data_IF_522886646188
#
_entry.id   IF_522886646188
#
_cell.length_a   1.000
_cell.length_b   1.000
_cell.length_c   1.000
_cell.angle_alpha   90.00
_cell.angle_beta   90.00
_cell.angle_gamma   90.00
#
_symmetry.space_group_name_H-M   'P 1'
#
loop_
_entity.id
_entity.type
_entity.pdbx_description
1 polymer ?
#
# COMPACT_ATOMS: atom_id res chain seq x y z
N UNK A 1 19.20 -11.85 12.75
CA UNK A 1 20.05 -12.66 12.01
C UNK A 1 21.40 -11.75 11.96
N UNK A 2 22.83 -12.37 11.35
CA UNK A 2 23.78 -11.33 11.27
C UNK A 2 23.49 -10.49 9.73
N UNK A 3 24.76 -10.18 10.17
CA UNK A 3 25.41 -8.95 8.45
C UNK A 3 25.05 -8.96 6.96
N UNK A 4 23.99 -8.37 6.67
CA UNK A 4 23.96 -8.96 5.07
C UNK A 4 25.05 -8.97 3.92
N UNK A 5 25.21 -9.27 2.80
CA UNK A 5 26.77 -8.95 2.10
C UNK A 5 26.88 -7.92 1.74
N UNK A 6 27.88 -7.52 1.44
CA UNK A 6 29.00 -6.32 0.86
C UNK A 6 29.01 -5.75 -0.63
N UNK A 7 28.03 -6.52 -1.29
CA UNK A 7 28.18 -6.07 -3.25
C UNK A 7 27.22 -5.97 -3.74
N UNK A 8 26.08 -6.88 -3.28
CA UNK A 8 24.37 -6.40 -4.48
C UNK A 8 24.49 -6.77 -5.97
N UNK A 9 25.35 -7.65 -6.22
CA UNK A 9 24.65 -9.02 -6.91
C UNK A 9 23.61 -9.61 -6.57
N UNK A 10 22.68 -8.86 -6.46
CA UNK A 10 21.01 -9.47 -6.22
C UNK A 10 20.55 -9.39 -4.77
N UNK A 11 21.00 -10.11 -4.14
CA UNK A 11 20.96 -9.89 -2.54
C UNK A 11 21.75 -10.86 -1.38
N UNK A 12 22.50 -11.91 -1.76
CA UNK A 12 23.18 -12.57 -2.87
C UNK A 12 23.49 -13.85 -3.14
N UNK A 13 23.08 -14.08 -4.04
CA UNK A 13 22.07 -14.22 -5.40
C UNK A 13 20.56 -14.45 -4.89
N UNK A 14 19.76 -13.97 -4.45
CA UNK A 14 18.46 -14.21 -4.52
C UNK A 14 17.43 -13.31 -5.36
N UNK A 15 17.66 -13.38 -6.37
CA UNK A 15 15.80 -13.52 -7.09
C UNK A 15 15.85 -14.92 -6.86
N UNK A 16 14.31 -15.42 -6.05
CA UNK A 16 13.29 -14.67 -6.00
C UNK A 16 12.95 -13.39 -4.48
N UNK A 17 11.99 -12.36 -4.66
CA UNK A 17 12.04 -11.75 -3.53
C UNK A 17 11.55 -12.54 -2.44
N UNK A 18 11.19 -13.56 -1.99
CA UNK A 18 11.69 -14.38 -1.11
C UNK A 18 12.78 -14.25 0.13
N UNK A 19 13.89 -14.31 -0.04
CA UNK A 19 14.96 -13.93 0.19
C UNK A 19 14.94 -12.99 0.98
N UNK A 20 14.97 -11.69 0.26
CA UNK A 20 14.66 -10.05 0.39
C UNK A 20 13.61 -10.02 1.53
N UNK A 21 12.51 -10.53 1.09
CA UNK A 21 10.98 -10.77 2.83
C UNK A 21 11.67 -11.52 3.63
N UNK A 22 12.30 -12.14 3.66
CA UNK A 22 12.60 -13.02 5.15
C UNK A 22 13.61 -12.08 5.48
N UNK A 23 14.70 -11.94 5.16
CA UNK A 23 15.41 -10.41 5.92
C UNK A 23 15.51 -9.25 6.11
N UNK A 24 14.74 -8.62 5.61
CA UNK A 24 13.67 -7.08 5.45
C UNK A 24 12.62 -7.49 6.62
N UNK A 25 12.06 -8.43 6.63
CA UNK A 25 10.98 -9.01 7.93
C UNK A 25 11.66 -9.26 9.26
N UNK A 26 12.87 -9.96 9.43
CA UNK A 26 13.51 -10.47 10.71
C UNK A 26 13.72 -9.18 11.96
N UNK A 27 13.38 -8.15 11.81
CA UNK A 27 13.58 -6.84 12.58
C UNK A 27 12.33 -6.63 12.76
N UNK A 28 11.32 -6.84 12.17
CA UNK A 28 9.78 -6.46 12.47
C UNK A 28 8.95 -7.64 13.22
N UNK A 29 10.08 -8.54 13.15
CA UNK A 29 9.08 -9.59 14.88
C UNK A 29 8.52 -8.38 15.89
N UNK A 30 9.81 -7.55 16.12
CA UNK A 30 9.39 -6.80 17.71
C UNK A 30 8.04 -6.22 17.50
N UNK A 31 8.03 -5.53 16.17
CA UNK A 31 6.35 -4.38 16.22
C UNK A 31 5.75 -5.33 16.11
N UNK A 32 5.39 -6.41 16.17
CA UNK A 32 3.44 -6.89 16.76
C UNK A 32 3.30 -6.81 18.02
N UNK A 33 3.98 -6.02 19.05
CA UNK A 33 4.13 -5.26 20.34
C UNK A 33 3.99 -4.06 20.66
N UNK A 34 3.63 -3.47 19.50
CA UNK A 34 3.42 -2.12 19.46
C UNK A 34 2.40 -1.18 20.14
N UNK A 35 1.67 -1.70 21.28
CA UNK A 35 0.69 -1.01 22.08
C UNK A 35 0.46 0.29 21.41
N UNK A 36 0.26 1.26 21.02
CA UNK A 36 0.14 2.57 20.87
C UNK A 36 -0.95 3.51 19.76
N UNK A 37 -0.16 2.17 18.51
CA UNK A 37 -1.48 2.50 17.24
C UNK A 37 -2.44 0.97 16.97
N UNK A 38 -2.72 0.97 16.53
CA UNK A 38 -3.83 0.27 15.03
C UNK A 38 -3.70 -0.39 14.24
N UNK A 39 -2.24 0.34 13.22
CA UNK A 39 -1.53 -0.03 12.43
C UNK A 39 -1.06 -1.36 12.52
N UNK A 40 -0.78 -2.18 13.35
CA UNK A 40 -0.35 -3.35 13.70
C UNK A 40 -0.97 -4.52 12.32
N UNK A 41 -2.02 -4.19 12.09
CA UNK A 41 -2.78 -5.06 10.80
C UNK A 41 -1.80 -5.06 10.09
N UNK A 42 -1.19 -4.04 9.36
CA UNK A 42 -0.41 -3.46 8.21
C UNK A 42 0.47 -3.70 8.34
N UNK A 43 1.18 -3.26 9.65
CA UNK A 43 2.65 -3.55 9.56
C UNK A 43 3.12 -5.11 10.06
N UNK A 44 2.33 -5.75 10.17
CA UNK A 44 2.27 -7.64 10.48
C UNK A 44 1.99 -8.67 9.47
N UNK A 45 0.25 -7.98 9.42
CA UNK A 45 -0.37 -9.08 8.58
C UNK A 45 0.22 -9.37 6.49
N UNK A 46 1.04 -8.29 6.28
CA UNK A 46 1.22 -8.28 4.92
C UNK A 46 2.52 -9.31 4.73
N UNK A 47 2.98 -9.27 5.75
CA UNK A 47 4.61 -10.42 5.31
C UNK A 47 4.31 -11.54 6.33
N UNK A 48 4.13 -11.48 7.73
CA UNK A 48 3.79 -12.46 8.87
C UNK A 48 2.95 -13.54 8.50
N UNK A 49 1.57 -13.24 7.74
CA UNK A 49 0.88 -14.12 7.09
C UNK A 49 1.31 -15.26 5.96
N UNK A 50 1.93 -14.06 5.24
CA UNK A 50 2.46 -15.12 3.91
C UNK A 50 3.31 -15.96 4.16
N UNK A 51 4.58 -15.29 4.90
CA UNK A 51 5.21 -16.69 5.88
C UNK A 51 4.55 -17.61 6.33
N UNK A 52 3.84 -17.82 7.31
CA UNK A 52 3.53 -18.76 7.89
C UNK A 52 2.43 -19.80 6.42
N UNK A 53 1.56 -19.06 5.69
CA UNK A 53 0.47 -19.34 4.60
C UNK A 53 1.19 -20.19 3.68
N UNK A 54 2.37 -20.31 3.41
CA UNK A 54 3.81 -20.38 2.29
C UNK A 54 4.53 -21.69 3.05
N UNK A 55 4.88 -21.00 4.27
CA UNK A 55 6.08 -22.17 5.02
C UNK A 55 5.72 -22.33 5.79
N UNK A 56 4.57 -21.94 6.76
CA UNK A 56 3.98 -22.93 7.93
C UNK A 56 5.52 -21.96 9.12
N UNK A 57 6.21 -20.99 9.40
CA UNK A 57 6.95 -20.42 10.21
C UNK A 57 6.14 -20.34 11.22
N UNK A 58 6.84 -20.63 12.50
CA UNK A 58 6.12 -20.40 13.63
C UNK A 58 6.20 -19.20 14.51
N UNK A 59 7.44 -18.41 13.85
CA UNK A 59 7.85 -17.27 14.13
C UNK A 59 7.20 -16.27 13.86
N UNK A 60 6.91 -16.26 12.56
CA UNK A 60 5.90 -15.58 11.60
C UNK A 60 4.80 -15.64 12.50
N UNK A 61 3.71 -16.81 12.53
CA UNK A 61 2.76 -17.22 13.33
C UNK A 61 2.49 -16.77 14.84
N UNK A 62 3.25 -16.57 15.66
CA UNK A 62 3.84 -16.30 17.26
C UNK A 62 3.33 -14.55 17.13
N UNK A 63 4.12 -13.96 15.80
CA UNK A 63 3.97 -12.71 15.78
C UNK A 63 2.21 -12.12 15.37
N UNK A 64 2.20 -12.81 14.44
CA UNK A 64 0.83 -12.56 14.01
C UNK A 64 -0.29 -12.83 15.31
N UNK A 65 -0.23 -13.63 16.29
CA UNK A 65 -1.10 -14.11 17.40
C UNK A 65 -0.50 -12.85 18.47
N UNK A 66 0.70 -12.16 18.50
CA UNK A 66 1.18 -11.60 19.52
C UNK A 66 0.38 -9.93 19.01
N UNK A 67 0.38 -9.42 17.72
CA UNK A 67 -0.03 -8.24 17.19
C UNK A 67 -1.73 -8.03 17.02
N UNK A 68 -2.30 -9.82 17.16
CA UNK A 68 -3.92 -9.52 17.05
C UNK A 68 -4.36 -9.57 18.36
N UNK A 69 -3.44 -10.53 19.81
CA UNK A 69 -4.18 -9.45 21.03
C UNK A 69 -3.43 -8.32 21.00
N UNK A 70 -2.50 -7.92 21.17
CA UNK A 70 -2.11 -6.60 21.08
C UNK A 70 -3.15 -5.28 20.26
N UNK A 71 -3.45 -5.50 19.14
CA UNK A 71 -5.01 -4.87 18.72
C UNK A 71 -5.96 -5.06 19.28
N UNK A 72 -6.16 -5.98 20.03
CA UNK A 72 -7.51 -6.57 20.16
C UNK A 72 -7.60 -5.88 21.65
N UNK A 73 -6.59 -5.67 22.52
CA UNK A 73 -6.74 -4.83 23.94
C UNK A 73 -6.38 -3.10 23.60
N UNK A 74 -6.91 -2.64 22.38
CA UNK A 74 -7.14 -1.42 22.00
C UNK A 74 -8.54 -1.46 22.11
N UNK A 75 -9.44 -1.74 22.46
CA UNK A 75 -11.05 -2.42 21.66
C UNK A 75 -11.10 -1.49 22.78
N UNK A 76 -12.37 -0.79 22.93
CA UNK A 76 -13.37 -0.06 23.97
C UNK A 76 -14.40 -0.32 23.81
N UNK A 77 -14.98 -1.22 24.74
CA UNK A 77 -16.53 -1.54 24.72
C UNK A 77 -17.45 -0.41 25.26
N UNK A 78 -17.12 1.00 25.99
CA UNK A 78 -17.72 1.68 26.15
C UNK A 78 -17.74 2.25 24.71
N UNK A 79 -17.18 2.50 23.61
CA UNK A 79 -17.45 3.21 22.48
C UNK A 79 -17.72 2.53 21.51
N UNK A 80 -17.31 0.94 21.11
CA UNK A 80 -17.82 0.31 20.61
C UNK A 80 -16.59 -0.03 19.20
N UNK A 81 -15.71 0.51 19.23
CA UNK A 81 -14.26 0.62 18.42
C UNK A 81 -12.80 0.48 19.11
N UNK A 82 -12.04 -0.03 18.32
CA UNK A 82 -10.62 -0.01 18.48
C UNK A 82 -10.00 1.43 18.63
N UNK A 83 -9.22 1.61 19.45
CA UNK A 83 -8.42 3.15 19.33
C UNK A 83 -7.45 3.02 18.41
N UNK A 84 -7.26 4.31 17.74
CA UNK A 84 -6.53 4.16 16.36
C UNK A 84 -4.77 4.75 17.34
N UNK A 85 -4.75 6.04 17.13
CA UNK A 85 -2.98 6.31 17.84
C UNK A 85 -3.45 6.52 19.26
N UNK A 86 -2.53 6.73 20.61
CA UNK A 86 -2.70 7.22 21.74
C UNK A 86 -2.37 8.57 21.55
N UNK A 87 -1.49 9.21 20.52
CA UNK A 87 -0.54 10.38 20.77
C UNK A 87 -1.43 10.82 19.11
N UNK A 88 -1.74 12.02 19.09
CA UNK A 88 -1.45 12.52 17.21
C UNK A 88 -1.57 14.27 17.32
N UNK A 89 -0.85 14.85 16.81
CA UNK A 89 -0.21 16.44 17.20
C UNK A 89 -0.01 16.82 15.40
N UNK A 90 -0.99 17.55 15.42
CA UNK A 90 -0.68 18.59 14.26
C UNK A 90 -0.65 20.14 14.41
N UNK A 91 -0.64 21.05 13.63
CA UNK A 91 -0.66 22.32 14.07
C UNK A 91 -2.16 23.16 14.25
N UNK A 92 -3.13 21.97 14.14
CA UNK A 92 -4.54 22.31 14.34
C UNK A 92 -4.79 22.19 15.95
N UNK A 93 -4.97 20.67 16.11
CA UNK A 93 -5.53 19.72 17.27
C UNK A 93 -4.05 18.82 17.63
N UNK A 94 -3.94 18.45 18.89
CA UNK A 94 -3.03 17.48 19.69
C UNK A 94 -3.69 16.88 20.75
N UNK A 95 -3.86 15.56 20.64
CA UNK A 95 -4.45 14.85 21.37
C UNK A 95 -2.94 13.77 22.02
N UNK A 96 -2.91 14.00 23.54
CA UNK A 96 -1.67 13.26 24.19
C UNK A 96 -2.26 12.36 25.56
N UNK A 97 -3.74 12.58 25.73
CA UNK A 97 -3.98 11.65 27.10
C UNK A 97 -4.93 10.51 26.92
N UNK A 98 -4.70 9.08 26.68
CA UNK A 98 -5.59 8.68 26.42
C UNK A 98 -6.54 8.57 27.52
N UNK A 99 -6.37 8.95 28.19
CA UNK A 99 -7.91 8.55 29.56
C UNK A 99 -8.54 9.80 29.18
N UNK A 100 -8.32 10.55 28.22
CA UNK A 100 -9.38 11.96 28.11
C UNK A 100 -9.73 11.51 26.76
N UNK A 101 -9.41 11.44 25.49
CA UNK A 101 -9.46 11.19 23.79
C UNK A 101 -9.72 10.27 23.71
N UNK A 102 -10.48 10.09 23.15
CA UNK A 102 -10.23 8.36 21.96
C UNK A 102 -10.39 8.95 20.22
N UNK A 103 -9.20 8.59 19.87
CA UNK A 103 -8.80 8.64 18.26
C UNK A 103 -9.46 7.97 17.73
N UNK A 104 -10.24 7.68 16.74
CA UNK A 104 -11.10 7.07 15.32
C UNK A 104 -11.10 7.60 14.33
N UNK A 105 -9.98 6.91 13.50
CA UNK A 105 -9.60 7.31 11.91
C UNK A 105 -10.42 6.35 11.37
N UNK A 106 -10.72 6.93 10.14
CA UNK A 106 -11.64 6.18 9.05
C UNK A 106 -11.18 6.01 7.99
N UNK A 107 -10.82 4.97 7.48
CA UNK A 107 -9.60 5.18 6.16
C UNK A 107 -10.10 4.06 4.70
N UNK A 108 -9.52 4.19 3.70
CA UNK A 108 -10.22 2.81 3.54
C UNK A 108 -11.13 2.09 3.27
N UNK A 109 -12.46 2.75 3.41
CA UNK A 109 -13.83 1.99 3.72
C UNK A 109 -13.97 1.33 2.46
N UNK A 110 -14.09 1.40 1.70
CA UNK A 110 -14.17 0.52 0.06
C UNK A 110 -13.63 -0.69 0.39
N UNK A 111 -12.24 -0.81 0.34
CA UNK A 111 -11.78 -2.51 0.86
C UNK A 111 -11.92 -2.82 2.30
N UNK A 112 -12.09 -1.85 3.06
CA UNK A 112 -12.14 -2.17 4.50
C UNK A 112 -13.43 -2.59 4.78
N UNK A 113 -14.06 -2.29 4.32
CA UNK A 113 -16.06 -2.53 4.39
C UNK A 113 -15.93 -4.16 3.37
N UNK A 114 -15.40 -4.23 2.24
CA UNK A 114 -15.77 -5.39 1.83
C UNK A 114 -14.67 -6.75 2.38
N UNK A 115 -13.65 -6.61 3.16
CA UNK A 115 -13.35 -7.22 3.71
C UNK A 115 -14.05 -7.65 4.63
N UNK A 116 -14.42 -6.98 5.28
CA UNK A 116 -15.41 -6.80 6.57
C UNK A 116 -16.40 -7.78 6.26
N UNK A 117 -17.25 -8.01 4.81
CA UNK A 117 -17.93 -8.77 4.91
C UNK A 117 -17.75 -10.26 4.36
N UNK A 118 -16.09 -10.37 3.76
CA UNK A 118 -15.72 -11.62 3.71
C UNK A 118 -15.96 -11.99 4.94
N UNK A 119 -15.04 -11.82 5.80
CA UNK A 119 -15.33 -12.48 7.07
C UNK A 119 -16.43 -12.70 7.62
N UNK A 120 -17.36 -11.96 7.78
CA UNK A 120 -18.78 -11.90 9.01
C UNK A 120 -19.55 -12.07 7.95
N UNK A 121 -19.84 -12.31 6.49
CA UNK A 121 -21.19 -12.75 5.66
C UNK A 121 -22.03 -11.32 5.74
N UNK A 122 -22.19 -10.27 6.93
CA UNK A 122 -22.58 -9.63 7.23
C UNK A 122 -23.00 -7.63 6.12
N UNK A 123 -24.31 -8.81 5.37
CA UNK A 123 -24.53 -7.36 4.10
C UNK A 123 -24.67 -6.08 4.44
N UNK A 124 -24.74 -5.44 5.05
CA UNK A 124 -24.27 -3.88 5.31
C UNK A 124 -22.92 -3.38 5.47
N UNK A 125 -22.19 -4.55 5.92
CA UNK A 125 -20.24 -4.45 5.17
C UNK A 125 -20.55 -4.15 3.24
N UNK A 126 -21.39 -5.25 2.33
CA UNK A 126 -21.41 -5.33 1.76
C UNK A 126 -21.67 -4.15 0.89
N UNK A 127 -23.22 -3.97 1.38
CA UNK A 127 -24.17 -2.26 1.19
C UNK A 127 -23.35 -1.33 1.33
N UNK A 128 -22.67 -1.40 2.56
CA UNK A 128 -20.95 0.20 2.80
C UNK A 128 -20.33 0.56 2.01
N UNK A 129 -19.72 -1.26 1.58
CA UNK A 129 -18.86 -1.01 0.36
C UNK A 129 -19.06 -0.39 -1.25
N UNK A 130 -19.89 -0.90 -1.18
CA UNK A 130 -20.62 -0.70 -2.62
C UNK A 130 -20.87 1.14 -2.21
N UNK A 131 -21.81 1.18 -1.69
CA UNK A 131 -22.09 2.95 -1.39
C UNK A 131 -20.99 3.84 -1.91
N UNK A 132 -19.56 3.29 -0.98
CA UNK A 132 -18.68 3.91 -0.86
C UNK A 132 -17.58 4.10 -2.38
N UNK A 133 -17.90 2.46 -2.70
CA UNK A 133 -17.24 2.34 -4.36
C UNK A 133 -18.05 3.14 -5.55
N UNK A 134 -19.65 3.24 -5.25
CA UNK A 134 -20.37 4.12 -6.19
C UNK A 134 -20.20 5.89 -5.90
N UNK A 135 -20.16 6.27 -4.82
CA UNK A 135 -19.75 7.51 -4.17
C UNK A 135 -18.04 7.96 -5.15
N UNK A 136 -17.33 7.42 -5.12
CA UNK A 136 -15.82 7.21 -5.36
C UNK A 136 -15.67 7.21 -6.96
N UNK A 137 -16.76 6.10 -7.42
CA UNK A 137 -16.64 6.32 -8.88
C UNK A 137 -17.41 7.47 -9.60
N UNK A 138 -18.94 8.18 -8.75
CA UNK A 138 -19.44 9.33 -9.43
C UNK A 138 -18.33 10.42 -9.34
N UNK A 139 -17.62 10.38 -8.64
CA UNK A 139 -16.22 11.80 -8.06
C UNK A 139 -15.36 11.45 -9.27
N UNK A 140 -15.01 10.37 -9.25
CA UNK A 140 -13.50 10.39 -10.41
C UNK A 140 -13.28 11.45 -11.74
N UNK A 141 -12.56 11.92 -12.32
CA UNK A 141 -12.20 12.58 -13.31
C UNK A 141 -12.48 11.50 -14.68
N UNK A 142 -11.63 12.37 -15.59
CA UNK A 142 -11.66 11.38 -17.01
C UNK A 142 -10.63 10.45 -16.91
N UNK A 143 -9.42 11.04 -16.40
CA UNK A 143 -8.45 10.52 -15.71
C UNK A 143 -8.66 9.04 -15.15
N UNK A 144 -9.84 8.69 -14.22
CA UNK A 144 -9.44 7.30 -13.52
C UNK A 144 -8.97 7.74 -12.32
N UNK A 145 -7.89 8.62 -12.38
CA UNK A 145 -7.48 8.59 -11.22
C UNK A 145 -8.00 9.91 -10.10
N UNK A 146 -7.92 9.52 -8.82
CA UNK A 146 -8.25 10.29 -7.57
C UNK A 146 -7.40 11.36 -7.55
N UNK A 147 -8.16 12.78 -7.43
CA UNK A 147 -6.88 13.55 -6.38
C UNK A 147 -7.20 13.21 -5.28
N UNK A 148 -5.59 14.05 -4.58
CA UNK A 148 -5.75 13.22 -3.07
C UNK A 148 -7.24 13.63 -2.29
N UNK A 149 -7.40 14.61 -2.35
CA UNK A 149 -9.38 15.24 -1.85
C UNK A 149 -10.00 15.72 -3.13
N UNK A 150 -11.29 15.16 -3.03
CA UNK A 150 -12.58 15.57 -4.00
C UNK A 150 -12.81 16.91 -3.95
N UNK A 151 -12.61 17.74 -3.05
CA UNK A 151 -13.09 18.62 -2.50
C UNK A 151 -11.95 19.80 -1.80
N UNK A 152 -10.76 19.35 -1.96
CA UNK A 152 -10.06 20.50 -1.75
C UNK A 152 -9.74 21.81 -3.14
N UNK A 153 -9.99 23.10 -2.66
CA UNK A 153 -9.97 23.99 -3.52
C UNK A 153 -8.35 23.84 -4.28
N UNK A 154 -8.65 24.24 -5.82
CA UNK A 154 -7.34 24.63 -6.46
C UNK A 154 -6.38 26.00 -5.82
N UNK A 155 -5.03 25.70 -5.61
CA UNK A 155 -4.80 26.53 -4.84
C UNK A 155 -4.04 27.55 -6.03
N UNK A 156 -3.64 28.58 -5.98
CA UNK A 156 -3.73 29.61 -7.13
C UNK A 156 -2.59 29.51 -7.43
N UNK A 157 -2.46 29.16 -8.80
CA UNK A 157 -0.99 28.87 -9.87
C UNK A 157 -0.93 27.10 -10.37
N UNK A 158 -2.21 26.24 -9.18
CA UNK A 158 -2.23 24.83 -10.01
C UNK A 158 -3.42 24.73 -10.32
N UNK A 159 -3.50 24.35 -11.76
CA UNK A 159 -4.61 24.33 -12.32
C UNK A 159 -5.75 22.49 -12.24
N UNK A 160 -4.84 21.47 -11.17
CA UNK A 160 -5.50 20.54 -11.00
C UNK A 160 -4.58 20.29 -9.21
N UNK A 161 -5.54 19.23 -8.33
CA UNK A 161 -4.93 18.84 -7.62
C UNK A 161 -4.47 17.68 -7.53
N UNK A 162 -2.98 17.52 -6.71
CA UNK A 162 -2.57 16.17 -6.94
C UNK A 162 -3.06 14.86 -7.18
N UNK A 163 -2.43 14.11 -7.81
CA UNK A 163 -3.37 12.37 -7.67
C UNK A 163 -2.91 12.25 -6.39
N UNK A 164 -3.64 11.03 -6.24
CA UNK A 164 -3.27 9.99 -5.42
C UNK A 164 -3.81 8.47 -5.61
N UNK A 165 -2.79 7.75 -6.46
CA UNK A 165 -2.60 6.54 -7.01
C UNK A 165 -2.56 5.50 -6.06
N UNK A 166 -2.27 5.75 -4.80
CA UNK A 166 -2.39 4.96 -3.44
C UNK A 166 -4.02 4.66 -2.96
N UNK A 167 -4.81 5.56 -2.88
CA UNK A 167 -6.23 5.76 -2.93
C UNK A 167 -7.03 4.94 -4.44
N UNK A 168 -6.36 4.96 -5.72
CA UNK A 168 -6.75 4.45 -6.59
C UNK A 168 -6.32 3.04 -6.74
N UNK A 169 -5.11 2.21 -6.03
CA UNK A 169 -5.03 1.11 -6.14
C UNK A 169 -5.87 0.35 -4.87
N UNK A 170 -5.66 1.20 -3.67
CA UNK A 170 -6.88 0.38 -2.47
C UNK A 170 -8.98 0.31 -3.13
N UNK A 171 -8.74 1.76 -4.04
CA UNK A 171 -10.20 1.09 -4.15
C UNK A 171 -10.52 0.61 -5.31
N UNK A 172 -9.56 0.36 -6.22
CA UNK A 172 -9.59 -0.73 -7.05
C UNK A 172 -9.09 -2.25 -6.19
N UNK A 173 -8.88 -2.61 -5.76
CA UNK A 173 -8.87 -3.84 -5.09
C UNK A 173 -10.05 -4.25 -3.97
N UNK A 174 -10.41 -3.10 -3.33
CA UNK A 174 -11.50 -3.24 -2.89
C UNK A 174 -13.30 -3.59 -3.86
N UNK A 175 -13.20 -2.87 -4.98
CA UNK A 175 -14.39 -2.81 -5.88
C UNK A 175 -14.14 -4.51 -6.73
N UNK A 176 -12.29 -4.55 -6.63
CA UNK A 176 -12.01 -6.70 -6.93
C UNK A 176 -12.79 -7.19 -5.58
N UNK A 177 -13.12 -7.06 -4.62
CA UNK A 177 -13.45 -7.73 -3.64
C UNK A 177 -14.89 -7.65 -3.33
N UNK A 178 -15.93 -6.58 -3.55
CA UNK A 178 -17.42 -6.73 -4.14
C UNK A 178 -17.54 -7.36 -5.19
N UNK A 179 -16.31 -7.31 -6.51
CA UNK A 179 -16.93 -7.97 -7.47
C UNK A 179 -17.19 -9.61 -7.16
N UNK A 180 -15.83 -10.05 -6.52
CA UNK A 180 -16.03 -11.95 -5.99
C UNK A 180 -17.13 -12.07 -5.27
N UNK A 181 -17.56 -10.77 -3.92
CA UNK A 181 -18.34 -11.11 -3.19
C UNK A 181 -19.90 -11.12 -3.69
N UNK A 182 -20.10 -10.22 -5.11
CA UNK A 182 -21.27 -10.77 -6.22
C UNK A 182 -21.18 -11.84 -6.73
N UNK A 183 -19.88 -11.95 -7.31
CA UNK A 183 -19.97 -13.27 -8.22
C UNK A 183 -20.49 -14.41 -7.42
N UNK A 184 -20.23 -14.70 -6.27
CA UNK A 184 -20.83 -16.23 -5.53
C UNK A 184 -22.04 -16.24 -5.11
N UNK A 185 -22.76 -14.61 -5.19
CA UNK A 185 -24.10 -14.71 -5.38
C UNK A 185 -24.99 -14.83 -6.26
N UNK A 186 -23.98 -14.77 -7.68
CA UNK A 186 -24.82 -15.14 -8.62
C UNK A 186 -25.28 -13.32 -9.24
N UNK A 187 -24.77 -12.59 -8.57
CA UNK A 187 -25.21 -10.96 -8.92
C UNK A 187 -24.78 -10.56 -9.82
N UNK A 188 -25.11 -9.73 -10.91
CA UNK A 188 -24.35 -8.54 -11.92
C UNK A 188 -23.45 -7.61 -11.13
N UNK A 189 -22.51 -7.62 -11.73
CA UNK A 189 -21.62 -6.81 -10.83
C UNK A 189 -20.85 -5.71 -11.61
N UNK A 190 -20.75 -4.12 -11.87
CA UNK A 190 -20.19 -3.61 -12.77
C UNK A 190 -18.27 -3.47 -12.35
N UNK A 191 -18.25 -3.85 -11.04
CA UNK A 191 -17.16 -3.19 -9.97
C UNK A 191 -15.34 -3.84 -10.88
N UNK A 192 -15.70 -4.87 -11.97
CA UNK A 192 -14.36 -5.55 -12.21
C UNK A 192 -14.02 -4.56 -13.04
N UNK A 193 -15.22 -4.03 -14.08
CA UNK A 193 -14.94 -2.76 -15.27
C UNK A 193 -14.28 -1.93 -15.09
N UNK A 194 -14.42 -1.11 -13.79
CA UNK A 194 -14.21 -0.09 -13.25
C UNK A 194 -12.95 -0.09 -12.51
N UNK A 195 -12.70 -1.28 -11.45
CA UNK A 195 -11.35 -1.58 -10.83
C UNK A 195 -10.47 -1.46 -12.20
N UNK A 196 -10.30 -2.26 -13.06
CA UNK A 196 -9.14 -2.64 -14.51
C UNK A 196 -9.34 -1.09 -14.69
N UNK A 197 -10.47 -0.39 -15.42
CA UNK A 197 -10.07 1.13 -15.57
C UNK A 197 -8.95 2.15 -15.26
N UNK A 198 -9.79 1.61 -13.64
CA UNK A 198 -8.92 3.05 -12.48
C UNK A 198 -7.39 2.66 -12.73
N UNK A 199 -6.87 0.46 -12.89
CA UNK A 199 -5.65 0.56 -12.78
C UNK A 199 -4.76 0.26 -14.20
N UNK A 200 -5.72 0.20 -15.44
CA UNK A 200 -5.09 0.44 -16.44
C UNK A 200 -4.96 2.23 -16.46
N UNK A 201 -5.71 2.95 -16.21
CA UNK A 201 -5.37 4.33 -16.53
C UNK A 201 -3.96 4.76 -15.86
N UNK A 202 -3.51 4.11 -14.33
CA UNK A 202 -2.12 4.54 -13.56
C UNK A 202 -1.23 3.67 -14.25
N UNK A 203 -1.39 2.54 -14.65
CA UNK A 203 -0.02 1.81 -15.65
C UNK A 203 0.24 2.73 -16.53
N UNK A 204 -0.65 3.59 -17.35
CA UNK A 204 -0.61 4.86 -18.74
C UNK A 204 0.31 5.36 -17.85
N UNK A 205 -0.22 6.25 -16.83
CA UNK A 205 0.52 7.35 -16.46
C UNK A 205 1.30 7.79 -15.14
N UNK A 206 1.62 6.44 -14.58
CA UNK A 206 2.34 6.72 -13.23
C UNK A 206 3.21 5.65 -12.75
N UNK A 207 3.06 4.78 -13.89
CA UNK A 207 4.26 3.04 -13.74
C UNK A 207 5.60 4.14 -13.96
N UNK A 208 6.15 3.84 -13.24
CA UNK A 208 7.95 4.53 -12.68
C UNK A 208 8.37 3.92 -14.49
N UNK A 209 9.59 4.32 -14.83
CA UNK A 209 10.11 3.52 -15.33
C UNK A 209 11.10 2.61 -15.12
N UNK A 210 11.42 1.35 -15.87
CA UNK A 210 12.04 0.30 -15.68
C UNK A 210 13.70 1.25 -15.09
N UNK A 211 14.27 0.78 -13.56
CA UNK A 211 15.29 1.82 -13.23
C UNK A 211 16.02 1.32 -13.71
N UNK A 212 17.44 2.06 -13.09
CA UNK A 212 18.98 2.17 -14.02
C UNK A 212 20.10 2.35 -13.51
N UNK A 213 20.59 1.38 -12.16
CA UNK A 213 22.20 1.53 -12.35
C UNK A 213 23.30 1.52 -13.00
N UNK A 214 23.92 3.03 -12.27
CA UNK A 214 25.21 3.37 -12.83
C UNK A 214 26.67 2.43 -11.79
N UNK A 215 27.05 1.55 -12.69
CA UNK A 215 28.33 0.99 -12.57
C UNK A 215 29.87 1.85 -12.69
N UNK A 216 30.54 2.14 -12.50
CA UNK A 216 31.61 2.96 -12.39
C UNK A 216 32.63 1.47 -12.56
N UNK A 217 33.23 1.89 -14.28
CA UNK A 217 34.80 1.17 -13.97
C UNK A 217 35.19 1.60 -14.04
N UNK A 218 35.40 2.67 -13.82
CA UNK A 218 36.96 3.16 -13.31
C UNK A 218 37.49 4.17 -14.30
N UNK A 219 38.41 4.75 -14.16
CA UNK A 219 39.35 5.94 -14.82
C UNK A 219 39.97 5.97 -15.52
N UNK A 220 40.21 5.68 -16.95
CA UNK A 220 41.41 6.04 -17.86
C UNK A 220 42.43 6.91 -18.11
N UNK A 221 43.51 7.19 -18.40
CA UNK A 221 44.49 8.46 -18.95
C UNK A 221 43.46 8.95 -20.31
N UNK A 222 43.15 9.85 -20.32
CA UNK A 222 43.38 10.23 -21.83
C UNK A 222 43.97 11.69 -22.39
N UNK A 223 44.68 11.42 -23.47
CA UNK A 223 45.48 12.88 -23.68
C UNK A 223 45.19 14.51 -23.60
N UNK A 224 43.43 14.26 -23.83
CA UNK A 224 43.28 15.92 -23.65
C UNK A 224 43.15 16.05 -22.34
N UNK A 225 42.64 15.20 -20.92
CA UNK A 225 42.46 15.88 -19.92
C UNK A 225 42.76 15.43 -18.73
N UNK A 226 43.98 13.98 -18.73
CA UNK A 226 44.59 13.95 -18.22
C UNK A 226 43.82 12.11 -17.09
N UNK A 227 42.50 12.24 -17.42
CA UNK A 227 41.37 11.18 -16.49
C UNK A 227 40.14 10.97 -17.04
N UNK A 228 39.46 10.66 -17.57
CA UNK A 228 38.04 10.29 -18.07
C UNK A 228 37.62 8.96 -17.05
N UNK A 229 36.19 9.25 -16.60
CA UNK A 229 35.59 8.34 -16.40
C UNK A 229 35.07 7.03 -17.21
N UNK A 230 34.84 5.66 -17.02
CA UNK A 230 34.41 5.07 -18.01
C UNK A 230 32.96 4.60 -17.14
N UNK A 231 31.64 5.53 -17.42
CA UNK A 231 30.53 4.78 -16.55
C UNK A 231 30.16 3.76 -18.46
N UNK A 232 30.24 2.13 -18.00
CA UNK A 232 29.32 1.62 -18.60
C UNK A 232 28.03 1.68 -18.13
N UNK A 233 27.10 2.30 -18.80
CA UNK A 233 25.45 2.35 -18.68
C UNK A 233 25.51 1.03 -19.60
N UNK A 234 24.93 -0.09 -18.35
CA UNK A 234 24.59 -1.66 -18.50
C UNK A 234 23.30 -1.26 -17.50
N UNK A 235 22.13 -1.78 -18.47
CA UNK A 235 20.65 -1.37 -18.33
C UNK A 235 20.52 -2.42 -17.81
N UNK A 236 20.58 -1.88 -16.32
CA UNK A 236 20.21 -3.01 -15.32
C UNK A 236 19.60 -1.95 -13.42
N UNK A 237 18.36 -1.57 -13.64
CA UNK A 237 17.84 -1.37 -11.98
C UNK A 237 18.35 -0.52 -11.12
N UNK A 238 18.39 0.60 -11.02
CA UNK A 238 18.48 1.33 -9.74
C UNK A 238 18.43 2.81 -10.23
N UNK A 239 17.54 3.61 -10.58
CA UNK A 239 17.23 5.25 -10.94
C UNK A 239 16.49 5.82 -10.25
N UNK A 240 16.04 7.09 -9.89
CA UNK A 240 15.20 8.02 -8.89
C UNK A 240 13.79 7.24 -8.97
N UNK A 241 13.19 6.52 -9.39
CA UNK A 241 11.76 5.48 -9.08
C UNK A 241 12.44 4.11 -8.35
N UNK A 242 12.65 4.31 -7.03
CA UNK A 242 12.58 3.48 -5.57
C UNK A 242 11.39 2.31 -5.64
N UNK A 243 10.36 3.14 -6.13
CA UNK A 243 9.23 2.28 -6.45
C UNK A 243 8.20 2.20 -7.67
N UNK A 244 7.27 1.06 -7.99
CA UNK A 244 6.75 0.82 -8.98
C UNK A 244 5.57 1.72 -9.51
N UNK A 245 5.18 2.46 -8.49
CA UNK A 245 3.96 3.83 -8.85
C UNK A 245 4.52 5.07 -8.27
N UNK A 246 4.04 6.16 -8.97
CA UNK A 246 4.15 7.55 -8.54
C UNK A 246 2.95 8.28 -8.44
N UNK A 247 2.49 9.34 -8.03
CA UNK A 247 1.27 10.22 -8.49
C UNK A 247 0.62 9.71 -6.89
N UNK A 248 1.28 8.97 -6.03
CA UNK A 248 0.52 8.84 -4.90
C UNK A 248 1.10 10.18 -3.43
N UNK A 249 -0.26 10.12 -2.73
CA UNK A 249 -0.12 11.28 -1.86
C UNK A 249 -0.26 11.22 -0.53
N UNK A 250 0.62 11.29 0.12
CA UNK A 250 0.21 10.82 1.96
C UNK A 250 -0.05 12.09 2.41
N UNK A 251 0.05 13.16 2.34
CA UNK A 251 -0.61 14.56 3.11
C UNK A 251 -0.48 15.46 2.03
N UNK A 252 -1.14 16.45 1.78
CA UNK A 252 -1.13 17.80 0.88
C UNK A 252 -2.05 18.75 1.69
N UNK A 253 -2.30 18.47 2.92
CA UNK A 253 -3.38 19.17 3.29
C UNK A 253 -2.39 20.93 3.81
N UNK A 254 -2.55 22.06 3.66
CA UNK A 254 -2.14 23.83 3.42
C UNK A 254 -1.52 23.56 4.86
N UNK A 255 -1.83 23.58 5.72
CA UNK A 255 -1.26 23.83 7.27
C UNK A 255 -0.16 22.85 7.53
N UNK A 256 -0.30 20.88 6.62
CA UNK A 256 0.42 20.50 7.47
C UNK A 256 2.34 20.34 7.65
N UNK A 257 3.09 20.15 8.94
CA UNK A 257 4.30 20.43 8.92
C UNK A 257 5.04 20.40 7.40
N UNK A 258 4.82 19.21 6.92
CA UNK A 258 5.25 18.78 5.70
C UNK A 258 4.42 18.52 4.39
N UNK A 259 3.98 18.77 3.31
CA UNK A 259 3.07 18.11 2.20
C UNK A 259 4.13 17.26 1.63
N UNK A 260 3.76 15.55 1.67
CA UNK A 260 4.61 15.36 0.79
C UNK A 260 3.03 14.49 -0.44
N UNK A 261 3.27 14.92 -1.67
CA UNK A 261 2.22 14.79 -2.83
C UNK A 261 3.04 14.47 -3.96
N UNK A 262 2.66 13.82 -4.82
CA UNK A 262 3.31 13.38 -6.49
C UNK A 262 4.37 12.34 -5.77
N UNK A 263 4.36 11.41 -5.23
CA UNK A 263 5.14 11.10 -5.02
C UNK A 263 5.25 9.42 -5.37
N UNK A 264 6.18 8.43 -5.31
CA UNK A 264 6.44 7.04 -5.04
C UNK A 264 6.03 6.68 -3.66
N UNK A 265 5.46 5.97 -3.29
CA UNK A 265 4.84 5.06 -1.66
C UNK A 265 4.14 3.59 -1.88
N UNK A 266 5.09 3.33 -0.86
CA UNK A 266 5.09 1.62 -0.64
C UNK A 266 4.05 0.95 -0.24
N UNK A 267 2.76 1.37 -0.03
CA UNK A 267 1.77 1.08 -0.06
C UNK A 267 0.80 1.04 -1.51
N UNK A 268 1.38 1.72 -2.39
CA UNK A 268 0.48 1.94 -3.81
C UNK A 268 0.99 0.57 -4.51
N UNK A 269 2.14 0.22 -4.02
CA UNK A 269 3.24 -0.76 -5.02
C UNK A 269 2.47 -2.40 -4.24
N UNK A 270 2.16 -2.35 -3.10
CA UNK A 270 1.80 -3.60 -2.48
C UNK A 270 -0.07 -3.73 -2.75
N UNK A 271 -0.36 -2.60 -3.08
CA UNK A 271 -2.05 -3.22 -3.19
C UNK A 271 -2.18 -2.92 -4.86
N UNK A 272 -1.16 -2.38 -5.82
CA UNK A 272 -1.12 -3.15 -7.06
C UNK A 272 -1.18 -3.82 -7.29
N UNK A 273 0.32 -4.73 -6.72
CA UNK A 273 0.46 -6.10 -6.78
C UNK A 273 -0.26 -7.27 -6.05
N UNK A 274 -1.17 -6.99 -4.76
CA UNK A 274 -1.99 -7.80 -4.70
C UNK A 274 -3.10 -7.50 -5.43
N UNK A 275 -3.84 -6.59 -6.13
CA UNK A 275 -4.58 -6.44 -7.48
C UNK A 275 -4.24 -6.71 -8.36
N UNK A 276 -3.33 -7.41 -8.94
CA UNK A 276 -2.73 -8.78 -10.15
C UNK A 276 -2.62 -9.79 -9.54
N UNK A 277 -2.21 -10.04 -8.57
CA UNK A 277 -2.32 -11.25 -7.83
C UNK A 277 -3.64 -12.18 -7.28
N UNK A 278 -4.53 -10.93 -7.72
CA UNK A 278 -6.07 -11.41 -6.77
C UNK A 278 -6.72 -12.00 -8.21
N UNK A 279 -6.37 -11.20 -9.34
CA UNK A 279 -6.89 -11.60 -10.67
C UNK A 279 -6.50 -12.92 -11.00
N UNK A 280 -4.99 -13.01 -10.71
CA UNK A 280 -4.57 -14.33 -11.39
C UNK A 280 -5.41 -15.69 -10.48
N UNK A 281 -5.26 -15.15 -9.09
CA UNK A 281 -6.17 -16.25 -8.25
C UNK A 281 -7.59 -16.71 -8.96
N UNK A 282 -8.51 -15.12 -9.51
CA UNK A 282 -9.47 -15.30 -10.33
C UNK A 282 -9.43 -16.39 -11.39
N UNK A 283 -8.49 -16.13 -12.14
CA UNK A 283 -8.48 -16.41 -13.49
C UNK A 283 -8.54 -17.89 -13.32
N UNK A 284 -7.38 -18.19 -12.48
CA UNK A 284 -7.68 -19.74 -12.12
C UNK A 284 -8.55 -20.78 -11.39
N UNK A 285 -8.99 -19.87 -10.52
CA UNK A 285 -10.62 -20.58 -10.13
C UNK A 285 -11.35 -20.60 -11.12
N UNK A 286 -11.95 -19.76 -11.93
CA UNK A 286 -12.16 -20.04 -13.85
C UNK A 286 -11.56 -21.17 -14.59
N UNK A 287 -10.79 -21.38 -14.17
CA UNK A 287 -10.11 -22.72 -14.87
C UNK A 287 -10.66 -24.14 -14.23
N UNK A 288 -11.03 -24.19 -13.33
CA UNK A 288 -11.34 -25.17 -12.09
C UNK A 288 -12.82 -25.69 -11.98
N UNK A 289 -13.54 -24.93 -12.86
CA UNK A 289 -15.19 -24.87 -12.68
C UNK A 289 -15.92 -25.10 -14.15
#
# INVERSE_FOLDING_TARGET
MPEPPTWFPEYTKPGSTEYASKWWTESLHQNGSLMGTHDLGFMICPWARLQWDLHRDPKAFDTLMTAANTLADRFSAKVGCIRSWDVCQTKVYSFTDPSKDFLVIIAWAIAGFAKSYEWSGENSFLDTAKNCADYFLGRLPDTHIPPWDFDAQEESGATTQPPDTSAAMVAAYGMLLIHQSLQSRSEPSPYLGHALRIVDSVCERHLNPAASQKQDLGTIPTVENGRATIVKCVETAAGLGDTILSGATINNFEFAPRRWADHGLVYADYFFVLFGNKLLEMNALRSLA
#
